data_IF_892936276332
#
_entry.id   IF_892936276332
#
_cell.length_a   1.000
_cell.length_b   1.000
_cell.length_c   1.000
_cell.angle_alpha   90.00
_cell.angle_beta   90.00
_cell.angle_gamma   90.00
#
_symmetry.space_group_name_H-M   'P 1'
#
loop_
_entity.id
_entity.type
_entity.pdbx_description
1 polymer ?
#
# COMPACT_ATOMS: atom_id res chain seq x y z
N UNK A 1 -57.43 13.00 3.03
CA UNK A 1 -56.65 14.00 3.34
C UNK A 1 -55.18 14.03 3.33
N UNK A 2 -54.68 14.89 2.24
CA UNK A 2 -53.06 14.19 1.36
C UNK A 2 -52.22 15.45 1.60
N UNK A 3 -51.36 15.47 2.41
CA UNK A 3 -50.18 15.95 2.69
C UNK A 3 -49.51 16.02 1.18
N UNK A 4 -49.45 17.51 1.66
CA UNK A 4 -48.73 17.81 0.07
C UNK A 4 -47.34 18.79 0.39
N UNK A 5 -46.10 17.31 -0.46
CA UNK A 5 -44.64 17.38 -0.26
C UNK A 5 -44.10 18.90 -0.50
N UNK A 6 -43.38 19.31 0.20
CA UNK A 6 -42.85 20.41 0.10
C UNK A 6 -41.53 20.93 -0.93
N UNK A 7 -41.64 22.07 -1.40
CA UNK A 7 -41.19 22.61 -2.39
C UNK A 7 -40.23 23.68 -1.69
N UNK A 8 -38.86 23.16 -1.69
CA UNK A 8 -37.44 23.84 -1.13
C UNK A 8 -36.20 23.83 -1.59
N UNK A 9 -36.09 24.14 -3.35
CA UNK A 9 -35.09 24.57 -3.92
C UNK A 9 -35.12 25.06 -5.06
N UNK A 10 -36.05 26.32 -4.76
CA UNK A 10 -36.28 26.91 -5.91
C UNK A 10 -35.57 28.81 -5.48
N UNK A 11 -34.39 28.96 -6.40
CA UNK A 11 -33.15 29.92 -6.00
C UNK A 11 -31.87 29.63 -4.52
N UNK A 12 -30.94 29.11 -5.06
CA UNK A 12 -29.70 29.31 -5.50
C UNK A 12 -28.91 29.62 -6.49
N UNK A 13 -29.26 30.15 -7.45
CA UNK A 13 -27.89 30.51 -8.61
C UNK A 13 -26.87 30.98 -7.89
N UNK A 14 -25.55 30.50 -7.94
CA UNK A 14 -24.88 31.47 -8.59
C UNK A 14 -23.30 30.32 -9.12
N UNK A 15 -23.77 29.58 -10.05
CA UNK A 15 -22.03 29.24 -10.88
C UNK A 15 -21.30 30.31 -10.84
N UNK A 16 -19.90 29.66 -10.18
CA UNK A 16 -19.05 30.44 -10.10
C UNK A 16 -18.02 29.58 -11.50
N UNK A 17 -18.26 30.38 -12.95
CA UNK A 17 -17.42 29.67 -13.95
C UNK A 17 -15.95 29.84 -13.48
N UNK A 18 -15.35 29.26 -13.09
CA UNK A 18 -13.64 28.99 -13.31
C UNK A 18 -13.71 29.64 -15.17
N UNK A 19 -13.15 30.33 -15.31
CA UNK A 19 -12.19 30.93 -16.24
C UNK A 19 -11.05 29.83 -17.35
N UNK A 20 -11.66 28.91 -17.98
CA UNK A 20 -10.71 28.19 -19.07
C UNK A 20 -10.17 29.61 -19.98
N UNK A 21 -8.99 29.52 -19.77
CA UNK A 21 -7.90 30.42 -20.56
C UNK A 21 -7.73 29.47 -21.57
N UNK A 22 -8.45 30.23 -22.93
CA UNK A 22 -7.86 29.65 -24.36
C UNK A 22 -6.09 30.92 -24.27
N UNK A 23 -6.10 30.08 -25.27
CA UNK A 23 -4.84 31.01 -25.94
C UNK A 23 -3.60 30.90 -25.18
N UNK A 24 -2.58 30.44 -25.21
CA UNK A 24 -1.15 30.79 -25.32
C UNK A 24 -0.44 29.87 -26.16
N UNK A 25 -0.92 29.47 -27.74
CA UNK A 25 -0.23 28.94 -28.88
C UNK A 25 1.16 29.76 -29.30
N UNK A 26 2.05 30.11 -28.89
CA UNK A 26 3.27 30.68 -29.35
C UNK A 26 4.25 29.42 -29.31
N UNK A 27 4.66 29.25 -30.83
CA UNK A 27 5.79 28.40 -31.06
C UNK A 27 6.96 28.82 -30.53
N UNK A 28 7.34 28.44 -29.70
CA UNK A 28 9.19 28.15 -29.13
C UNK A 28 9.47 27.49 -29.17
N UNK A 29 10.12 26.80 -29.92
CA UNK A 29 11.61 25.75 -29.83
C UNK A 29 11.87 25.15 -28.94
N UNK A 30 11.02 24.40 -28.42
CA UNK A 30 11.83 23.18 -27.62
C UNK A 30 12.57 22.59 -28.58
N UNK A 31 14.26 22.77 -28.30
CA UNK A 31 15.06 22.27 -28.42
C UNK A 31 14.98 21.01 -27.80
N UNK A 32 15.16 19.64 -28.39
CA UNK A 32 15.71 18.30 -27.52
C UNK A 32 16.62 18.65 -27.01
N UNK A 33 16.99 19.31 -26.42
CA UNK A 33 17.55 18.83 -24.83
C UNK A 33 18.06 17.42 -24.99
N UNK A 34 18.66 16.44 -25.20
CA UNK A 34 18.89 15.46 -24.59
C UNK A 34 19.21 15.29 -23.44
N UNK A 35 17.51 14.67 -23.06
CA UNK A 35 17.80 14.47 -21.33
C UNK A 35 18.61 13.81 -20.68
N UNK A 36 19.78 13.77 -20.50
CA UNK A 36 20.79 13.49 -19.31
C UNK A 36 19.87 12.98 -18.52
N UNK A 37 20.12 11.50 -18.58
CA UNK A 37 19.54 10.77 -17.27
C UNK A 37 20.06 11.10 -16.20
N UNK A 38 19.11 11.65 -15.20
CA UNK A 38 19.48 12.32 -14.29
C UNK A 38 19.12 11.30 -13.67
N UNK A 39 20.91 10.62 -12.69
CA UNK A 39 21.01 9.20 -12.46
C UNK A 39 19.69 9.52 -11.17
N UNK A 40 18.86 8.67 -11.19
CA UNK A 40 17.92 8.46 -10.51
C UNK A 40 18.37 8.56 -8.73
N UNK A 41 17.99 9.61 -8.10
CA UNK A 41 18.37 10.24 -6.65
C UNK A 41 17.33 8.72 -5.79
N UNK A 42 17.69 7.81 -4.94
CA UNK A 42 17.44 7.16 -4.92
C UNK A 42 15.92 7.42 -4.35
N UNK A 43 14.68 7.20 -4.73
CA UNK A 43 13.39 7.69 -4.68
C UNK A 43 12.76 6.59 -2.93
N UNK A 44 13.53 7.28 -1.99
CA UNK A 44 13.03 6.93 -0.71
C UNK A 44 11.51 7.08 -0.30
N UNK A 45 11.00 6.66 0.52
CA UNK A 45 9.63 7.00 1.34
C UNK A 45 9.89 6.45 2.29
N UNK A 46 9.78 7.00 3.78
CA UNK A 46 9.83 6.69 5.22
C UNK A 46 8.55 7.80 5.98
N UNK A 47 7.86 6.72 6.35
CA UNK A 47 6.53 7.53 7.28
C UNK A 47 6.23 7.12 8.76
N UNK A 48 6.19 8.07 9.48
CA UNK A 48 6.28 7.56 10.84
C UNK A 48 4.55 7.92 11.42
N UNK A 49 3.74 6.78 12.27
CA UNK A 49 2.65 7.39 12.87
C UNK A 49 2.37 8.00 14.23
N UNK A 50 3.64 8.14 14.54
CA UNK A 50 3.79 8.91 15.78
C UNK A 50 3.51 10.13 16.43
N UNK A 51 2.91 11.18 14.88
CA UNK A 51 3.26 12.56 15.19
C UNK A 51 1.67 13.04 14.69
N UNK A 52 0.64 12.35 14.12
CA UNK A 52 -0.69 12.16 14.20
C UNK A 52 -1.35 12.12 15.24
N UNK A 53 -2.63 12.99 15.40
CA UNK A 53 -3.55 12.84 16.19
C UNK A 53 -4.78 11.39 16.24
N UNK A 54 -4.85 10.54 16.71
CA UNK A 54 -6.10 9.64 16.65
C UNK A 54 -6.93 10.42 15.94
N UNK A 55 -7.20 9.57 14.71
CA UNK A 55 -8.08 9.75 13.36
C UNK A 55 -8.05 8.66 12.69
N UNK A 56 -9.21 8.13 11.69
CA UNK A 56 -9.41 7.31 10.95
C UNK A 56 -9.17 7.51 9.70
N UNK A 57 -8.68 8.97 9.69
CA UNK A 57 -7.89 9.35 7.83
C UNK A 57 -6.59 9.51 8.02
N UNK A 58 -5.98 8.42 7.09
CA UNK A 58 -4.28 8.11 7.81
C UNK A 58 -3.56 9.04 7.17
N UNK A 59 -3.59 9.68 5.95
CA UNK A 59 -3.30 10.44 5.11
C UNK A 59 -3.71 10.53 3.41
N UNK A 60 -2.86 11.52 3.01
CA UNK A 60 -3.30 12.05 1.55
C UNK A 60 -2.55 10.90 0.85
N UNK A 61 -0.67 10.47 1.42
CA UNK A 61 -0.24 8.89 0.80
C UNK A 61 -0.88 7.97 0.37
N UNK A 62 -1.89 7.57 1.42
CA UNK A 62 -2.48 6.26 1.75
C UNK A 62 -4.01 6.25 1.43
N UNK A 63 -4.21 4.97 0.70
CA UNK A 63 -5.89 5.00 0.88
C UNK A 63 -5.96 3.01 1.49
N UNK A 64 -6.73 3.39 2.21
CA UNK A 64 -7.29 1.35 3.15
C UNK A 64 -8.02 1.24 2.68
N UNK A 65 -8.58 0.17 2.01
CA UNK A 65 -9.68 -1.02 2.04
C UNK A 65 -10.03 -2.00 2.80
N UNK A 66 -11.25 -1.80 3.78
CA UNK A 66 -12.27 -0.76 3.78
C UNK A 66 -11.20 0.58 4.53
N UNK A 67 -12.23 1.69 4.65
CA UNK A 67 -11.08 3.14 4.81
C UNK A 67 -11.58 3.21 6.55
N UNK A 68 -12.76 2.06 6.99
CA UNK A 68 -13.41 2.76 8.29
C UNK A 68 -12.89 1.81 9.35
N UNK A 69 -12.32 0.71 8.78
CA UNK A 69 -11.53 -0.19 9.75
C UNK A 69 -10.04 0.11 10.09
N UNK A 70 -9.59 1.20 9.67
CA UNK A 70 -8.42 1.54 9.76
C UNK A 70 -8.09 2.79 10.39
N UNK A 71 -6.93 2.85 11.37
CA UNK A 71 -7.09 4.57 11.82
C UNK A 71 -5.79 4.66 12.26
N UNK A 72 -5.38 5.67 12.40
CA UNK A 72 -4.11 6.04 13.56
C UNK A 72 -4.48 6.24 15.21
N UNK A 73 -4.08 5.63 15.60
CA UNK A 73 -4.37 5.28 17.42
C UNK A 73 -3.02 5.27 18.09
N UNK A 74 -2.56 5.53 18.89
CA UNK A 74 -1.35 5.53 19.88
C UNK A 74 -0.43 4.77 19.22
N UNK A 75 0.00 6.43 18.16
CA UNK A 75 1.11 6.79 17.50
C UNK A 75 1.38 5.54 16.57
N UNK A 76 0.53 4.41 16.17
CA UNK A 76 0.93 3.95 14.88
C UNK A 76 -0.36 3.28 14.43
N UNK A 77 -0.52 3.03 13.38
CA UNK A 77 -1.67 2.86 12.46
C UNK A 77 -1.88 1.21 12.71
N UNK A 78 -3.26 1.36 12.87
CA UNK A 78 -4.51 -0.06 13.63
C UNK A 78 -5.41 -0.32 12.70
N UNK A 79 -5.23 -1.40 12.67
CA UNK A 79 -6.35 -2.22 11.71
C UNK A 79 -7.48 -2.97 12.72
N UNK A 80 -8.47 -2.35 13.03
CA UNK A 80 -9.54 -3.73 13.80
C UNK A 80 -10.70 -4.30 13.37
N UNK A 81 -10.80 -4.17 11.85
CA UNK A 81 -11.40 -4.71 11.13
C UNK A 81 -11.77 -6.41 11.24
N UNK A 82 -12.49 -6.93 10.85
CA UNK A 82 -12.59 -8.66 10.22
C UNK A 82 -12.29 -9.08 8.90
N UNK A 83 -12.54 -7.94 8.52
CA UNK A 83 -12.57 -8.07 6.41
C UNK A 83 -10.68 -8.95 6.53
N UNK A 84 -11.39 -10.27 5.78
CA UNK A 84 -10.20 -10.45 4.82
C UNK A 84 -9.97 -9.79 4.00
N UNK A 85 -8.10 -9.95 3.58
CA UNK A 85 -7.72 -9.04 2.70
C UNK A 85 -7.53 -7.26 2.59
N UNK A 86 -8.15 -7.16 3.93
CA UNK A 86 -7.74 -5.37 3.59
C UNK A 86 -6.60 -5.10 3.96
N UNK A 87 -6.72 -3.77 3.05
CA UNK A 87 -5.30 -3.34 2.65
C UNK A 87 -5.04 -1.83 3.06
N UNK A 88 -3.65 -1.69 3.08
CA UNK A 88 -3.46 -0.17 2.65
C UNK A 88 -2.39 0.09 1.89
N UNK A 89 -2.72 0.80 0.58
CA UNK A 89 -1.94 1.08 -0.65
C UNK A 89 -1.29 2.54 -0.29
N UNK A 90 -0.27 2.45 -0.68
CA UNK A 90 0.92 3.95 -0.59
C UNK A 90 0.57 4.11 -2.22
N UNK A 91 0.34 5.61 -2.30
CA UNK A 91 -0.61 5.57 -3.74
C UNK A 91 0.74 7.06 -4.72
N UNK A 92 1.58 7.04 -3.35
CA UNK A 92 2.78 8.36 -3.98
C UNK A 92 4.21 7.26 -4.99
N UNK A 93 3.67 6.03 -4.67
CA UNK A 93 4.95 4.96 -5.24
C UNK A 93 4.55 4.23 -6.00
N UNK A 94 4.52 4.28 -7.43
CA UNK A 94 4.02 2.84 -7.89
C UNK A 94 5.40 2.65 -8.41
N UNK A 95 5.52 0.87 -8.52
CA UNK A 95 6.65 0.04 -9.45
C UNK A 95 6.50 0.59 -11.14
N UNK A 96 7.83 0.99 -11.13
CA UNK A 96 7.45 1.16 -12.84
C UNK A 96 9.12 0.59 -13.02
N UNK A 97 8.82 0.18 -14.61
CA UNK A 97 10.54 -0.61 -14.70
C UNK A 97 10.81 -1.36 -14.22
N UNK A 98 11.72 -1.80 -14.84
CA UNK A 98 12.85 -2.90 -13.70
C UNK A 98 13.60 -2.59 -12.52
N UNK A 99 13.95 -3.26 -11.96
CA UNK A 99 14.53 -2.45 -10.63
C UNK A 99 14.80 -3.43 -9.38
N UNK A 100 15.46 -2.85 -8.23
CA UNK A 100 15.51 -3.61 -7.21
C UNK A 100 14.79 -2.62 -6.34
N UNK A 101 14.34 -3.26 -5.13
CA UNK A 101 13.62 -1.97 -3.98
C UNK A 101 13.32 -2.99 -3.18
N UNK A 102 13.47 -2.51 -1.48
CA UNK A 102 13.24 -2.82 -0.44
C UNK A 102 12.19 -2.00 0.45
N UNK A 103 10.97 -3.00 0.65
CA UNK A 103 10.14 -2.82 1.58
C UNK A 103 10.45 -3.05 3.34
N UNK A 104 9.85 -1.80 4.26
CA UNK A 104 10.01 -2.28 5.73
C UNK A 104 9.53 -1.80 6.39
N UNK A 105 8.83 -2.36 7.01
CA UNK A 105 7.90 -1.89 7.87
C UNK A 105 7.68 -2.18 9.48
N UNK A 106 7.32 -1.62 10.41
CA UNK A 106 7.44 -2.58 12.17
C UNK A 106 5.86 -2.55 12.25
N UNK A 107 5.55 -4.04 12.49
CA UNK A 107 4.17 -4.54 12.79
C UNK A 107 4.27 -5.09 14.28
N UNK A 108 2.78 -5.24 14.43
CA UNK A 108 2.27 -5.88 15.89
C UNK A 108 1.15 -6.12 15.54
N UNK A 109 0.38 -7.43 16.54
CA UNK A 109 -1.09 -7.58 16.42
C UNK A 109 -1.75 -7.40 17.87
N UNK A 110 -2.68 -6.52 17.85
CA UNK A 110 -3.26 -5.99 18.95
C UNK A 110 -3.84 -6.50 20.06
N UNK A 111 -4.48 -8.01 19.78
CA UNK A 111 -5.12 -8.88 20.50
C UNK A 111 -4.49 -9.81 19.90
N UNK A 112 -4.45 -11.16 20.77
CA UNK A 112 -4.44 -12.53 20.52
C UNK A 112 -5.62 -13.12 21.16
N UNK A 113 -6.36 -12.93 19.89
CA UNK A 113 -8.08 -13.52 20.76
C UNK A 113 -7.91 -14.92 19.70
N UNK A 114 -7.17 -15.55 19.19
CA UNK A 114 -7.49 -17.10 18.65
C UNK A 114 -7.51 -16.98 17.39
N UNK A 115 -7.76 -15.91 16.76
CA UNK A 115 -8.16 -15.83 15.27
C UNK A 115 -7.04 -15.85 14.61
N UNK A 116 -6.98 -16.95 13.36
CA UNK A 116 -5.79 -16.79 12.47
C UNK A 116 -5.84 -15.68 11.69
N UNK A 117 -5.20 -15.16 11.41
CA UNK A 117 -4.97 -14.03 10.47
C UNK A 117 -3.28 -13.79 9.75
N UNK A 118 -3.31 -13.34 8.57
CA UNK A 118 -1.54 -12.68 8.12
C UNK A 118 -1.30 -10.90 8.12
N UNK A 119 -0.23 -11.09 8.11
CA UNK A 119 0.04 -9.12 7.89
C UNK A 119 1.20 -9.52 6.69
N UNK A 120 1.34 -8.61 6.14
CA UNK A 120 2.68 -8.41 5.20
C UNK A 120 2.33 -7.75 4.03
N UNK A 121 3.36 -7.73 3.07
CA UNK A 121 3.52 -6.45 1.65
C UNK A 121 2.65 -7.21 0.56
N UNK A 122 1.70 -6.78 -0.36
CA UNK A 122 1.58 -7.48 -1.67
C UNK A 122 2.21 -6.61 -2.74
N UNK A 123 3.16 -6.88 -3.72
CA UNK A 123 3.19 -6.47 -4.57
C UNK A 123 3.28 -6.63 -5.62
N UNK A 124 3.61 -5.54 -6.61
CA UNK A 124 3.38 -5.75 -8.72
C UNK A 124 1.57 -5.93 -8.77
N UNK A 125 0.64 -5.07 -8.03
CA UNK A 125 -1.03 -5.28 -7.91
C UNK A 125 -1.54 -4.74 -9.18
N UNK A 126 -1.48 -5.26 -9.62
CA UNK A 126 -2.61 -5.24 -11.58
C UNK A 126 -3.82 -5.28 -11.45
N UNK A 127 -5.01 -4.57 -12.03
CA UNK A 127 -6.31 -5.12 -12.25
C UNK A 127 -6.09 -5.61 -13.34
N UNK A 128 -6.92 -6.98 -13.90
CA UNK A 128 -6.77 -7.27 -15.29
C UNK A 128 -7.76 -7.13 -15.88
N UNK A 129 -8.62 -5.84 -15.65
CA UNK A 129 -9.87 -5.50 -16.70
C UNK A 129 -9.30 -4.08 -16.92
N UNK A 130 -8.73 -3.36 -16.07
CA UNK A 130 -8.44 -2.06 -16.60
C UNK A 130 -6.95 -2.13 -15.67
N UNK A 131 -5.46 -2.59 -16.75
CA UNK A 131 -3.99 -2.65 -16.16
C UNK A 131 -3.81 -0.86 -15.68
N UNK A 132 -3.82 -0.51 -16.59
CA UNK A 132 -3.45 1.37 -16.19
C UNK A 132 -4.09 1.72 -14.69
N UNK A 133 -5.51 1.74 -14.70
CA UNK A 133 -5.76 1.90 -13.30
C UNK A 133 -5.42 1.94 -11.96
N UNK A 134 -4.28 2.80 -11.61
CA UNK A 134 -4.41 2.98 -10.09
C UNK A 134 -5.38 2.21 -9.16
N UNK A 135 -6.53 3.30 -9.41
CA UNK A 135 -8.51 3.02 -8.62
C UNK A 135 -8.62 1.28 -8.72
N UNK A 136 -8.00 0.81 -10.13
CA UNK A 136 -9.05 -0.62 -10.43
C UNK A 136 -7.96 -1.18 -9.54
N UNK A 137 -6.58 -1.21 -9.83
CA UNK A 137 -5.81 -1.90 -8.97
C UNK A 137 -5.73 -2.00 -7.34
N UNK A 138 -5.69 -0.61 -6.86
CA UNK A 138 -6.12 -0.72 -5.29
C UNK A 138 -7.71 -1.50 -4.93
N UNK A 139 -8.82 -1.50 -5.85
CA UNK A 139 -9.80 -2.42 -5.19
C UNK A 139 -10.43 -3.91 -5.48
N UNK A 140 -9.69 -4.09 -7.03
CA UNK A 140 -9.70 -5.24 -7.57
C UNK A 140 -8.21 -6.05 -8.10
N UNK A 141 -7.17 -5.86 -8.17
CA UNK A 141 -6.33 -5.68 -8.04
C UNK A 141 -5.55 -6.92 -7.20
N UNK A 142 -4.86 -7.72 -8.03
CA UNK A 142 -4.31 -9.01 -7.82
C UNK A 142 -2.28 -8.87 -7.66
N UNK A 143 -1.56 -9.56 -6.55
CA UNK A 143 -0.55 -9.34 -6.79
C UNK A 143 0.33 -10.33 -5.64
N UNK A 144 1.92 -10.48 -5.81
CA UNK A 144 2.17 -11.19 -5.33
C UNK A 144 1.86 -10.98 -3.57
N UNK A 145 1.63 -11.38 -2.79
CA UNK A 145 1.47 -11.59 -1.46
C UNK A 145 2.40 -12.11 -0.38
N UNK A 146 3.21 -11.53 0.37
CA UNK A 146 4.56 -11.96 1.28
C UNK A 146 4.23 -11.05 2.62
N UNK A 147 4.10 -12.31 3.45
CA UNK A 147 4.17 -12.15 4.89
C UNK A 147 4.24 -13.24 5.32
N UNK A 148 3.72 -12.93 7.28
CA UNK A 148 3.25 -14.15 8.04
C UNK A 148 2.09 -14.48 8.60
N UNK A 149 2.11 -15.49 8.69
CA UNK A 149 0.38 -16.22 10.00
C UNK A 149 0.82 -15.92 11.19
N UNK A 150 -0.29 -15.66 11.72
CA UNK A 150 -0.39 -16.15 13.46
C UNK A 150 -0.14 -17.79 13.62
N UNK A 151 -0.50 -18.52 12.22
CA UNK A 151 -0.42 -20.00 12.53
C UNK A 151 0.85 -20.47 12.41
N UNK A 152 2.08 -19.54 12.43
CA UNK A 152 3.56 -19.68 12.58
C UNK A 152 3.98 -19.95 11.19
N UNK A 153 3.52 -19.36 10.38
CA UNK A 153 4.07 -19.43 9.00
C UNK A 153 4.81 -18.29 8.22
N UNK A 154 6.13 -18.55 7.43
CA UNK A 154 6.11 -17.18 6.57
C UNK A 154 6.35 -17.45 4.84
N UNK A 155 5.46 -16.94 4.54
CA UNK A 155 5.01 -17.37 3.02
C UNK A 155 5.64 -16.06 1.84
N UNK A 156 5.97 -16.49 0.33
CA UNK A 156 6.44 -15.49 -0.63
C UNK A 156 5.16 -16.73 -1.84
N UNK A 157 4.20 -16.28 -2.15
CA UNK A 157 2.87 -16.70 -3.04
C UNK A 157 2.23 -17.71 -1.94
N UNK A 158 2.62 -18.71 -2.48
CA UNK A 158 2.29 -20.16 -2.22
C UNK A 158 3.35 -21.10 -1.73
N UNK A 159 4.23 -20.16 -1.56
CA UNK A 159 5.59 -20.89 -0.74
C UNK A 159 5.77 -20.66 0.42
N UNK A 160 5.68 -21.59 1.13
CA UNK A 160 5.72 -21.29 2.98
C UNK A 160 6.67 -21.96 3.27
N UNK A 161 7.59 -21.33 4.90
CA UNK A 161 8.33 -22.29 5.80
C UNK A 161 7.74 -21.64 7.23
N UNK A 162 8.19 -22.86 8.21
CA UNK A 162 7.98 -21.86 9.42
C UNK A 162 8.83 -20.72 10.16
N UNK A 163 8.03 -20.66 11.08
CA UNK A 163 8.80 -19.65 11.82
C UNK A 163 8.98 -20.07 13.17
N UNK A 164 9.98 -19.69 13.81
CA UNK A 164 9.92 -20.17 14.77
C UNK A 164 9.56 -20.45 16.04
N UNK A 165 9.48 -21.67 16.88
CA UNK A 165 7.69 -21.32 17.58
C UNK A 165 7.71 -20.83 18.72
N UNK A 166 8.50 -19.67 19.20
CA UNK A 166 8.52 -18.82 20.53
C UNK A 166 8.41 -17.58 19.26
N UNK A 167 8.43 -17.31 18.25
CA UNK A 167 8.24 -15.90 17.67
C UNK A 167 7.20 -15.32 18.58
N UNK A 168 7.57 -13.79 18.21
CA UNK A 168 6.97 -12.51 19.03
C UNK A 168 6.07 -11.89 18.38
N UNK A 169 4.60 -11.97 18.07
CA UNK A 169 3.72 -11.10 17.28
C UNK A 169 3.40 -9.81 17.99
N UNK A 170 3.94 -9.48 19.32
CA UNK A 170 3.58 -8.29 20.12
C UNK A 170 4.32 -7.15 19.09
N UNK A 171 5.52 -7.58 18.73
CA UNK A 171 6.31 -6.14 18.30
C UNK A 171 6.99 -7.09 17.08
N UNK A 172 7.73 -6.80 16.05
CA UNK A 172 7.89 -7.46 15.21
C UNK A 172 8.14 -6.63 13.46
N UNK A 173 9.49 -6.53 13.07
CA UNK A 173 9.98 -6.20 11.60
C UNK A 173 10.00 -6.86 10.81
N UNK A 174 9.45 -6.73 9.33
CA UNK A 174 9.53 -7.40 8.04
C UNK A 174 9.77 -6.44 7.12
N UNK A 175 10.88 -7.43 6.28
CA UNK A 175 11.75 -6.62 5.57
C UNK A 175 11.95 -7.62 4.06
N UNK A 176 11.44 -7.17 3.01
CA UNK A 176 11.18 -7.95 1.72
C UNK A 176 11.82 -7.01 0.70
N UNK A 177 13.16 -7.55 -0.08
CA UNK A 177 13.82 -7.36 -0.26
C UNK A 177 13.59 -7.78 -2.17
N UNK A 178 13.06 -7.42 -3.35
CA UNK A 178 13.17 -7.44 -5.03
C UNK A 178 14.18 -7.15 -5.32
N UNK A 179 14.51 -7.95 -6.48
CA UNK A 179 15.35 -7.97 -7.38
C UNK A 179 15.05 -8.25 -8.70
N UNK A 180 14.82 -7.66 -9.76
CA UNK A 180 14.23 -7.90 -10.83
C UNK A 180 15.80 -7.66 -12.00
N UNK A 181 15.94 -9.12 -12.27
CA UNK A 181 16.88 -9.03 -13.29
C UNK A 181 15.66 -9.89 -14.86
N UNK A 182 15.89 -8.91 -15.56
CA UNK A 182 14.94 -8.82 -16.85
C UNK A 182 13.17 -9.48 -16.63
N UNK A 183 13.58 -11.15 -16.89
CA UNK A 183 12.11 -11.89 -16.59
C UNK A 183 11.89 -12.14 -15.40
N UNK A 184 12.91 -12.60 -14.58
CA UNK A 184 13.43 -13.41 -12.91
C UNK A 184 12.95 -11.86 -11.84
N UNK A 185 12.05 -12.26 -11.24
CA UNK A 185 11.91 -11.49 -9.77
C UNK A 185 12.42 -12.61 -8.53
N UNK A 186 13.26 -11.98 -8.07
CA UNK A 186 13.64 -12.99 -7.26
C UNK A 186 12.91 -11.79 -5.44
N UNK A 187 12.49 -12.66 -4.43
CA UNK A 187 11.97 -12.10 -3.18
C UNK A 187 12.39 -12.72 -2.30
N UNK A 188 13.47 -11.93 -1.40
CA UNK A 188 13.87 -12.51 -0.19
C UNK A 188 12.84 -11.42 1.12
N UNK A 189 12.16 -12.42 1.38
CA UNK A 189 11.60 -11.90 2.81
C UNK A 189 12.22 -12.37 4.23
N UNK A 190 12.16 -11.25 5.20
CA UNK A 190 12.68 -11.63 6.63
C UNK A 190 12.01 -11.00 7.29
N UNK A 191 12.10 -11.89 8.53
CA UNK A 191 11.14 -11.68 9.81
C UNK A 191 12.09 -11.20 11.07
N UNK A 192 12.01 -10.71 12.11
CA UNK A 192 12.66 -10.11 13.29
C UNK A 192 12.11 -9.54 14.09
N UNK A 193 11.78 -10.72 15.49
CA UNK A 193 10.93 -10.19 16.02
C UNK A 193 11.65 -9.29 17.41
N UNK A 194 11.01 -8.64 18.05
CA UNK A 194 11.45 -8.13 19.72
C UNK A 194 12.35 -8.62 20.40
N UNK A 195 12.29 -10.21 20.66
CA UNK A 195 13.42 -11.30 21.26
C UNK A 195 14.67 -11.51 20.38
N UNK A 196 14.83 -11.39 19.33
CA UNK A 196 15.82 -11.61 18.07
C UNK A 196 15.77 -12.65 17.40
N UNK A 197 14.82 -13.16 17.41
CA UNK A 197 14.08 -14.77 16.71
C UNK A 197 14.17 -13.90 15.15
N UNK A 198 15.21 -14.54 14.15
CA UNK A 198 15.01 -14.26 12.88
C UNK A 198 15.02 -15.50 12.08
N UNK A 199 13.88 -15.14 10.63
CA UNK A 199 13.37 -16.13 9.90
C UNK A 199 13.87 -15.50 8.56
N UNK A 200 13.97 -16.16 7.44
CA UNK A 200 13.88 -15.65 6.24
C UNK A 200 13.79 -16.94 5.34
N UNK A 201 13.12 -16.16 3.74
CA UNK A 201 12.99 -17.15 2.95
C UNK A 201 13.05 -16.46 1.91
N UNK A 202 13.27 -17.06 1.08
CA UNK A 202 13.76 -16.45 -0.62
C UNK A 202 12.97 -16.95 -1.70
N UNK A 203 12.68 -16.79 -2.59
CA UNK A 203 12.06 -17.32 -3.61
C UNK A 203 12.11 -16.54 -4.95
N UNK A 204 12.07 -17.72 -6.18
CA UNK A 204 12.14 -16.85 -7.24
C UNK A 204 10.78 -16.62 -8.22
N UNK A 205 10.44 -15.92 -8.49
CA UNK A 205 8.84 -16.10 -9.49
C UNK A 205 9.01 -15.79 -10.23
N UNK A 206 8.71 -16.66 -11.31
CA UNK A 206 8.56 -16.82 -12.40
C UNK A 206 7.15 -16.26 -12.95
N UNK A 207 7.19 -15.19 -13.30
CA UNK A 207 5.99 -14.70 -13.80
C UNK A 207 5.53 -15.29 -15.52
#
# INVERSE_FOLDING_TARGET
MVLKRRRFLRNIGLVVPMLVSPFNTILANYKLGKHASKKDSDVSFKHHFGKAYDRIWIGKSFWSVPMEDWGIKNDRLEFSGTMRKARLHLLTHVLKGEGNFILKGESGLLTQNGDNGSVGFTVGIKDETDPESIKAACYYGQGVSVGISTQGTMFIAEKEVQLPPAFDYQKFELQLEVSSERTKNEFRLSALDQNGQKTGMTYRYTG
#
